data_IF_067277615471
#
_entry.id   IF_067277615471
#
_cell.length_a   1.000
_cell.length_b   1.000
_cell.length_c   1.000
_cell.angle_alpha   90.00
_cell.angle_beta   90.00
_cell.angle_gamma   90.00
#
_symmetry.space_group_name_H-M   'P 1'
#
loop_
_entity.id
_entity.type
_entity.pdbx_description
1 polymer ?
#
# COMPACT_ATOMS: atom_id res chain seq x y z
N UNK A 1 11.82 14.08 -24.75
CA UNK A 1 11.93 12.46 -24.10
C UNK A 1 11.05 13.07 -23.10
N UNK A 2 9.92 12.76 -23.36
CA UNK A 2 8.90 12.91 -22.80
C UNK A 2 8.24 11.65 -22.22
N UNK A 3 8.53 10.21 -22.81
CA UNK A 3 8.01 8.70 -22.21
C UNK A 3 8.50 8.48 -20.92
N UNK A 4 9.35 9.32 -20.69
CA UNK A 4 9.78 8.41 -19.19
C UNK A 4 9.12 8.51 -18.19
N UNK A 5 8.88 10.17 -18.11
CA UNK A 5 7.61 10.02 -17.03
C UNK A 5 6.51 10.48 -17.10
N UNK A 6 6.03 9.31 -18.45
CA UNK A 6 4.23 9.43 -18.01
C UNK A 6 4.07 7.86 -17.63
N UNK A 7 5.63 6.88 -17.97
CA UNK A 7 5.23 5.95 -17.25
C UNK A 7 5.41 5.20 -15.71
N UNK A 8 6.19 6.85 -15.74
CA UNK A 8 6.63 6.52 -13.67
C UNK A 8 4.96 7.09 -13.04
N UNK A 9 4.03 7.69 -14.06
CA UNK A 9 2.89 8.39 -13.12
C UNK A 9 2.10 7.06 -13.51
N UNK A 10 2.08 6.41 -14.47
CA UNK A 10 0.94 5.35 -14.43
C UNK A 10 1.43 4.22 -13.55
N UNK A 11 2.54 3.62 -13.11
CA UNK A 11 3.10 3.23 -12.13
C UNK A 11 2.46 3.39 -10.72
N UNK A 12 2.93 4.89 -10.41
CA UNK A 12 2.43 5.57 -9.25
C UNK A 12 1.21 5.18 -8.71
N UNK A 13 -0.08 5.41 -9.99
CA UNK A 13 -1.29 5.03 -10.63
C UNK A 13 -1.81 3.60 -9.88
N UNK A 14 -1.22 2.66 -10.80
CA UNK A 14 -1.55 1.60 -10.16
C UNK A 14 -0.84 0.74 -8.75
N UNK A 15 0.22 1.61 -8.63
CA UNK A 15 0.50 1.19 -7.21
C UNK A 15 -0.57 1.45 -5.71
N UNK A 16 -1.18 3.06 -6.13
CA UNK A 16 -2.02 3.56 -5.38
C UNK A 16 -3.18 2.73 -5.31
N UNK A 17 -4.02 1.95 -6.46
CA UNK A 17 -5.04 1.30 -6.71
C UNK A 17 -4.55 0.11 -6.09
N UNK A 18 -3.36 -0.67 -6.14
CA UNK A 18 -3.06 -2.05 -5.17
C UNK A 18 -3.14 -1.30 -3.85
N UNK A 19 -2.66 -0.22 -3.58
CA UNK A 19 -2.49 0.13 -1.88
C UNK A 19 -3.54 0.03 -1.66
N UNK A 20 -5.02 1.13 -1.86
CA UNK A 20 -6.71 0.92 -1.57
C UNK A 20 -7.23 -0.36 -1.49
N UNK A 21 -6.77 -1.03 -3.34
CA UNK A 21 -7.39 -2.39 -2.72
C UNK A 21 -7.00 -3.53 -1.47
N UNK A 22 -5.86 -3.62 -1.07
CA UNK A 22 -5.63 -4.06 0.07
C UNK A 22 -5.78 -3.10 1.53
N UNK A 23 -5.52 -2.00 1.55
CA UNK A 23 -6.29 -1.19 2.50
C UNK A 23 -7.80 -1.74 3.11
N UNK A 24 -8.96 -1.34 1.50
CA UNK A 24 -10.30 -2.26 1.53
C UNK A 24 -9.99 -3.19 2.29
N UNK A 25 -9.38 -4.46 1.56
CA UNK A 25 -9.69 -5.98 1.90
C UNK A 25 -9.39 -5.61 3.90
N UNK A 26 -8.25 -5.58 4.00
CA UNK A 26 -7.87 -5.61 5.89
C UNK A 26 -9.03 -4.89 6.29
N UNK A 27 -8.98 -3.18 5.72
CA UNK A 27 -10.96 -2.96 6.81
C UNK A 27 -11.85 -3.81 6.96
N UNK A 28 -12.10 -4.34 5.59
CA UNK A 28 -13.32 -5.44 5.49
C UNK A 28 -13.61 -6.65 6.04
N UNK A 29 -11.88 -7.35 6.12
CA UNK A 29 -11.93 -8.61 6.31
C UNK A 29 -11.27 -8.97 7.88
N UNK A 30 -10.30 -7.91 8.30
CA UNK A 30 -9.26 -7.70 9.47
C UNK A 30 -9.14 -6.65 9.70
N UNK A 31 -10.28 -6.23 10.85
CA UNK A 31 -10.87 -5.11 11.28
C UNK A 31 -10.34 -4.61 12.46
N UNK A 32 -9.16 -6.30 12.81
CA UNK A 32 -8.29 -6.02 13.95
C UNK A 32 -6.85 -4.58 13.34
N UNK A 33 -6.68 -5.27 12.61
CA UNK A 33 -5.52 -4.68 11.58
C UNK A 33 -5.68 -3.08 10.84
N UNK A 34 -6.96 -2.55 11.35
CA UNK A 34 -7.07 -1.49 10.55
C UNK A 34 -6.68 -0.17 11.31
N UNK A 35 -6.47 0.04 12.63
CA UNK A 35 -5.45 0.49 13.34
C UNK A 35 -3.95 0.53 12.88
N UNK A 36 -3.43 0.04 11.92
CA UNK A 36 -2.34 0.19 11.47
C UNK A 36 -2.37 0.73 9.81
N UNK A 37 -3.74 1.48 9.52
CA UNK A 37 -3.78 1.79 7.68
C UNK A 37 -4.29 3.45 8.65
N UNK A 38 -4.61 3.78 9.41
CA UNK A 38 -4.35 4.74 9.95
C UNK A 38 -3.01 5.59 9.74
N UNK A 39 -2.11 5.63 9.51
CA UNK A 39 -0.86 6.11 9.72
C UNK A 39 -0.01 6.31 8.03
N UNK A 40 -1.13 6.71 7.42
CA UNK A 40 -1.01 6.76 6.01
C UNK A 40 0.28 7.78 5.98
N UNK A 41 1.31 8.07 4.84
CA UNK A 41 1.92 9.00 4.89
C UNK A 41 1.36 10.12 4.02
N UNK A 42 1.29 11.40 4.36
CA UNK A 42 0.98 12.23 4.01
C UNK A 42 1.77 13.20 2.82
N UNK A 43 2.19 11.65 2.12
CA UNK A 43 3.23 12.08 0.90
C UNK A 43 2.34 12.33 -0.30
N UNK A 44 1.29 13.00 -0.45
CA UNK A 44 0.97 13.35 -2.00
C UNK A 44 1.19 15.39 -1.98
N UNK A 45 2.44 15.65 -1.85
CA UNK A 45 2.64 17.12 -2.00
C UNK A 45 3.02 17.32 -3.36
N UNK A 46 2.05 17.93 -4.27
CA UNK A 46 2.52 17.94 -5.66
C UNK A 46 4.27 18.63 -5.86
N UNK A 47 4.76 18.37 -5.16
CA UNK A 47 6.37 19.54 -5.14
C UNK A 47 7.21 17.97 -4.76
N UNK A 48 6.82 16.77 -4.64
CA UNK A 48 7.86 15.78 -4.45
C UNK A 48 8.26 15.15 -5.66
N UNK A 49 9.29 14.90 -5.74
CA UNK A 49 10.20 14.06 -6.63
C UNK A 49 9.35 12.13 -7.00
N UNK A 50 8.98 12.36 -8.34
CA UNK A 50 8.18 10.72 -8.82
C UNK A 50 8.55 10.05 -8.59
N UNK A 51 10.00 10.11 -8.14
CA UNK A 51 10.77 8.58 -7.74
C UNK A 51 11.05 8.52 -6.07
N UNK A 52 10.82 9.59 -5.20
CA UNK A 52 10.58 9.39 -3.96
C UNK A 52 9.43 8.91 -3.81
N UNK A 53 7.88 9.03 -4.57
CA UNK A 53 6.76 9.19 -4.35
C UNK A 53 6.72 7.28 -4.61
N UNK A 54 7.26 7.28 -5.86
CA UNK A 54 7.16 5.40 -5.51
C UNK A 54 7.44 4.87 -4.36
N UNK A 55 9.08 4.96 -4.17
CA UNK A 55 9.69 4.26 -3.31
C UNK A 55 8.87 4.13 -1.93
N UNK A 56 7.80 5.55 -1.72
CA UNK A 56 7.54 5.87 -0.33
C UNK A 56 6.07 5.03 -0.55
N UNK A 57 5.48 4.58 -1.83
CA UNK A 57 4.24 3.81 -2.27
C UNK A 57 4.52 2.34 -1.98
N UNK A 58 5.86 1.61 -2.44
CA UNK A 58 6.21 0.64 -2.88
C UNK A 58 6.40 0.25 -1.02
N UNK A 59 7.23 1.01 -0.02
CA UNK A 59 7.35 0.53 1.19
C UNK A 59 6.56 0.79 1.70
N UNK A 60 5.21 1.38 1.67
CA UNK A 60 3.97 1.02 2.56
C UNK A 60 2.97 -0.04 2.38
N UNK A 61 3.09 -0.39 0.65
CA UNK A 61 2.45 -1.65 0.16
C UNK A 61 3.09 -3.12 0.60
N UNK A 62 4.29 -3.01 0.95
CA UNK A 62 5.18 -3.92 1.39
C UNK A 62 5.26 -4.43 2.98
N UNK A 63 4.67 -3.14 3.28
CA UNK A 63 4.39 -3.35 4.41
C UNK A 63 3.32 -3.76 5.35
N UNK A 64 2.33 -2.91 4.40
CA UNK A 64 0.43 -3.59 4.52
C UNK A 64 0.95 -5.22 4.60
N UNK A 65 1.63 -5.72 3.25
CA UNK A 65 1.39 -7.21 2.78
C UNK A 65 2.18 -7.92 3.73
N UNK A 66 3.00 -7.47 4.05
CA UNK A 66 3.54 -8.28 5.59
C UNK A 66 3.39 -8.07 6.57
N UNK A 67 2.38 -7.08 7.65
CA UNK A 67 1.37 -7.07 8.27
C UNK A 67 0.19 -8.34 8.23
N UNK A 68 -0.18 -8.15 6.80
CA UNK A 68 -1.21 -8.97 6.95
C UNK A 68 -0.61 -10.01 6.52
N UNK A 69 0.09 -10.67 5.98
CA UNK A 69 0.73 -12.04 6.15
C UNK A 69 1.06 -12.68 7.50
N UNK A 70 1.98 -11.54 8.12
CA UNK A 70 2.62 -11.39 9.71
C UNK A 70 1.12 -12.28 10.34
N UNK A 71 0.01 -11.43 9.88
CA UNK A 71 -1.38 -11.89 10.90
C UNK A 71 -1.90 -13.31 10.66
N UNK A 72 -1.94 -13.68 8.86
CA UNK A 72 -2.30 -14.74 8.34
C UNK A 72 -1.74 -16.40 9.08
N UNK A 73 0.06 -15.77 9.36
CA UNK A 73 0.70 -16.86 9.89
C UNK A 73 0.52 -17.17 11.31
N UNK A 74 -0.26 -15.74 12.32
CA UNK A 74 -0.35 -15.77 13.91
C UNK A 74 -1.69 -16.07 14.16
N UNK A 75 -2.17 -15.84 12.88
CA UNK A 75 -3.98 -16.80 13.20
C UNK A 75 -4.34 -16.88 11.76
N UNK A 76 -3.51 -18.79 11.93
CA UNK A 76 -4.03 -19.68 10.79
C UNK A 76 -5.25 -20.07 10.59
N UNK A 77 -6.32 -19.67 9.64
CA UNK A 77 -7.26 -19.93 9.30
C UNK A 77 -7.54 -21.74 9.81
N UNK A 78 -7.30 -22.06 11.04
CA UNK A 78 -7.65 -23.09 11.55
C UNK A 78 -9.24 -23.41 11.79
N UNK A 79 -8.96 -24.71 10.97
CA UNK A 79 -10.50 -25.59 10.94
C UNK A 79 -11.73 -24.75 11.80
N UNK A 80 -12.75 -24.94 10.30
CA UNK A 80 -14.10 -25.63 10.63
C UNK A 80 -14.26 -26.43 9.60
#
# INVERSE_FOLDING_TARGET
MITSTLNKQEAITDLNSMILKMTMVISEYYPELAGFLEEMPDTISDNADLEVTIEQLESYFESLSSLLTKYLLEHPISSR
#
